data_IF_440422873469
#
_entry.id   IF_440422873469
#
_cell.length_a   1.000
_cell.length_b   1.000
_cell.length_c   1.000
_cell.angle_alpha   90.00
_cell.angle_beta   90.00
_cell.angle_gamma   90.00
#
_symmetry.space_group_name_H-M   'P 1'
#
loop_
_entity.id
_entity.type
_entity.pdbx_description
1 polymer ?
#
# COMPACT_ATOMS: atom_id res chain seq x y z
N UNK A 1 -5.17 -35.87 32.77
CA UNK A 1 -6.20 -34.85 31.85
C UNK A 1 -5.92 -33.70 32.08
N UNK A 2 -5.04 -32.86 31.10
CA UNK A 2 -5.01 -31.45 31.23
C UNK A 2 -4.65 -31.37 29.81
N UNK A 3 -5.46 -30.75 28.87
CA UNK A 3 -5.61 -29.64 27.91
C UNK A 3 -5.73 -28.39 27.95
N UNK A 4 -5.06 -27.39 27.75
CA UNK A 4 -5.43 -25.97 28.04
C UNK A 4 -5.45 -25.50 27.00
N UNK A 5 -7.00 -25.02 26.67
CA UNK A 5 -7.55 -24.55 25.76
C UNK A 5 -7.51 -22.73 25.80
N UNK A 6 -6.53 -22.58 26.02
CA UNK A 6 -6.27 -20.29 25.76
C UNK A 6 -5.87 -20.85 24.10
N UNK A 7 -7.32 -20.78 23.68
CA UNK A 7 -7.18 -20.83 22.58
C UNK A 7 -7.10 -18.90 22.53
N UNK A 8 -5.96 -18.26 22.00
CA UNK A 8 -5.64 -16.40 21.81
C UNK A 8 -6.81 -16.58 20.86
N UNK A 9 -8.10 -15.66 21.63
CA UNK A 9 -8.89 -14.56 20.92
C UNK A 9 -8.06 -13.86 20.69
N UNK A 10 -7.58 -13.72 19.30
CA UNK A 10 -7.01 -12.73 18.50
C UNK A 10 -7.81 -11.95 18.47
N UNK A 11 -7.81 -11.01 18.85
CA UNK A 11 -9.60 -10.12 18.59
C UNK A 11 -8.96 -9.34 17.35
N UNK A 12 -9.36 -9.53 16.36
CA UNK A 12 -9.38 -8.57 14.80
C UNK A 12 -9.90 -7.43 14.95
N UNK A 13 -9.04 -6.53 14.54
CA UNK A 13 -9.05 -5.56 14.66
C UNK A 13 -10.64 -4.76 13.72
N UNK A 14 -11.28 -3.71 14.32
CA UNK A 14 -12.63 -3.72 14.06
C UNK A 14 -12.38 -2.32 13.35
N UNK A 15 -11.32 -2.46 11.93
CA UNK A 15 -11.46 -1.49 11.01
C UNK A 15 -11.12 -2.39 10.10
N UNK A 16 -11.32 -2.03 8.87
CA UNK A 16 -10.61 -2.50 7.61
C UNK A 16 -10.39 -1.01 6.73
N UNK A 17 -9.83 -1.30 5.48
CA UNK A 17 -9.40 -0.20 4.52
C UNK A 17 -9.89 -0.76 2.74
N UNK A 18 -9.63 -0.02 2.12
CA UNK A 18 -10.06 -0.49 0.50
C UNK A 18 -9.43 0.76 -0.09
N UNK A 19 -8.58 0.56 -1.62
CA UNK A 19 -8.04 -0.34 -1.42
C UNK A 19 -7.09 -0.77 -0.54
N UNK A 20 -5.85 -1.70 -0.08
CA UNK A 20 -4.80 -1.93 0.75
C UNK A 20 -3.46 -2.13 0.24
N UNK A 21 -3.58 -1.75 -1.43
CA UNK A 21 -2.01 -1.53 -2.28
C UNK A 21 -2.75 -0.53 -3.60
N UNK A 22 -1.71 -0.12 -3.95
CA UNK A 22 -1.87 0.68 -5.42
C UNK A 22 -0.84 1.41 -5.77
N UNK A 23 -0.85 2.13 -6.63
CA UNK A 23 0.08 2.39 -7.43
C UNK A 23 0.84 4.10 -7.36
N UNK A 24 1.48 4.52 -7.07
CA UNK A 24 1.73 6.19 -7.32
C UNK A 24 0.72 6.56 -6.92
N UNK A 25 0.38 7.73 -5.55
CA UNK A 25 -0.73 8.47 -5.17
C UNK A 25 -2.18 7.33 -4.90
N UNK A 26 -2.53 6.49 -4.04
CA UNK A 26 -3.34 5.68 -3.42
C UNK A 26 -4.42 6.49 -2.78
N UNK A 27 -5.65 6.79 -2.89
CA UNK A 27 -6.40 6.77 -2.26
C UNK A 27 -7.70 5.76 -1.50
N UNK A 28 -7.43 5.68 0.05
CA UNK A 28 -7.82 4.65 0.69
C UNK A 28 -9.13 5.37 1.58
N UNK A 29 -10.18 4.32 1.27
CA UNK A 29 -11.32 4.55 1.98
C UNK A 29 -11.16 3.61 3.33
N UNK A 30 -11.61 3.90 4.36
CA UNK A 30 -11.30 3.41 5.80
C UNK A 30 -12.64 3.23 6.52
N UNK A 31 -12.87 2.07 6.97
CA UNK A 31 -14.46 1.75 8.00
C UNK A 31 -14.17 0.98 8.94
N UNK A 32 -14.72 1.29 10.12
CA UNK A 32 -14.89 0.70 11.27
C UNK A 32 -16.17 -0.14 11.28
N UNK A 33 -16.02 -1.25 12.41
CA UNK A 33 -17.37 -2.18 12.83
C UNK A 33 -17.75 -1.96 14.27
N UNK A 34 -17.26 -0.66 14.69
CA UNK A 34 -17.53 0.19 15.90
C UNK A 34 -18.37 1.29 15.34
N UNK A 35 -20.03 0.88 15.88
CA UNK A 35 -20.91 1.54 15.41
C UNK A 35 -21.14 2.73 16.37
N UNK A 36 -20.59 1.97 17.86
CA UNK A 36 -21.43 3.03 18.91
C UNK A 36 -19.87 3.70 19.41
N UNK A 37 -19.41 4.94 19.11
CA UNK A 37 -18.51 5.46 19.26
C UNK A 37 -18.77 6.97 19.91
N UNK A 38 -18.21 7.52 20.63
CA UNK A 38 -18.29 9.35 21.33
C UNK A 38 -17.05 10.00 20.10
N UNK A 39 -16.18 9.31 20.36
CA UNK A 39 -14.94 9.48 19.19
C UNK A 39 -14.01 8.46 18.85
N UNK A 40 -13.73 8.92 17.07
CA UNK A 40 -12.42 7.94 16.59
C UNK A 40 -10.88 9.17 16.63
N UNK A 41 -10.42 8.14 16.78
CA UNK A 41 -9.00 8.52 15.93
C UNK A 41 -8.54 7.43 14.91
N UNK A 42 -7.46 8.50 13.95
CA UNK A 42 -7.07 7.64 12.75
C UNK A 42 -5.55 8.23 12.88
N UNK A 43 -4.70 7.35 12.95
CA UNK A 43 -3.47 7.42 12.36
C UNK A 43 -3.11 6.79 11.31
N UNK A 44 -2.77 7.40 10.18
CA UNK A 44 -2.55 6.44 9.17
C UNK A 44 -0.71 6.04 8.95
N UNK A 45 -0.04 6.56 9.39
CA UNK A 45 1.25 5.83 9.64
C UNK A 45 2.11 7.05 8.54
N UNK A 46 1.67 7.92 7.90
CA UNK A 46 2.35 8.75 7.13
C UNK A 46 2.44 10.27 7.75
N UNK A 47 1.81 10.38 9.05
CA UNK A 47 2.15 11.76 9.90
C UNK A 47 0.60 12.63 9.99
N UNK A 48 -0.53 11.96 9.16
CA UNK A 48 -1.76 12.39 9.06
C UNK A 48 -2.54 11.86 9.86
N UNK A 49 -3.77 12.52 9.94
CA UNK A 49 -4.81 11.88 11.25
C UNK A 49 -5.86 12.06 10.71
N UNK A 50 -6.86 11.41 11.38
CA UNK A 50 -8.23 11.64 11.51
C UNK A 50 -9.44 11.62 12.70
N UNK A 51 -10.34 12.26 12.54
CA UNK A 51 -11.23 11.65 13.61
C UNK A 51 -12.74 11.30 13.12
N UNK A 52 -12.98 11.27 12.14
CA UNK A 52 -14.04 10.90 11.12
C UNK A 52 -14.10 9.47 11.21
N UNK A 53 -15.64 9.24 11.67
CA UNK A 53 -15.73 7.39 11.78
C UNK A 53 -15.00 6.37 10.65
N UNK A 54 -15.45 6.91 9.62
CA UNK A 54 -15.15 6.47 8.31
C UNK A 54 -14.42 7.06 7.15
N UNK A 55 -13.12 7.55 7.43
CA UNK A 55 -12.52 8.59 6.72
C UNK A 55 -11.84 8.02 5.85
N UNK A 56 -11.74 8.94 4.55
CA UNK A 56 -10.72 8.78 2.70
C UNK A 56 -9.59 9.63 3.68
N UNK A 57 -8.48 8.86 3.00
CA UNK A 57 -6.96 9.41 3.13
C UNK A 57 -6.42 9.14 1.76
N UNK A 58 -5.66 10.31 1.47
CA UNK A 58 -4.42 10.12 0.04
C UNK A 58 -2.97 9.77 0.63
N UNK A 59 -2.45 8.65 0.25
CA UNK A 59 -1.07 8.25 0.26
C UNK A 59 -0.57 9.11 -1.23
N UNK A 60 0.11 9.73 -0.85
CA UNK A 60 0.73 10.27 -1.66
C UNK A 60 2.33 9.86 -2.39
N UNK A 61 3.24 9.42 -1.43
CA UNK A 61 4.19 8.66 -1.42
C UNK A 61 4.56 6.86 -1.72
N UNK A 62 5.51 6.56 -2.07
CA UNK A 62 5.52 5.18 -2.37
C UNK A 62 6.20 4.84 -0.67
N UNK A 63 5.89 3.92 0.11
CA UNK A 63 5.67 2.91 0.83
C UNK A 63 5.15 1.89 1.86
N UNK A 64 5.18 1.58 2.72
CA UNK A 64 4.22 0.55 4.02
C UNK A 64 3.91 1.56 4.97
N UNK A 65 2.79 1.42 5.20
CA UNK A 65 2.26 2.45 6.11
C UNK A 65 1.52 1.56 7.12
N UNK A 66 1.77 1.67 8.23
CA UNK A 66 1.17 1.31 10.26
C UNK A 66 0.04 2.29 10.01
N UNK A 67 -1.18 1.38 9.96
CA UNK A 67 -2.57 1.92 10.60
C UNK A 67 -2.83 1.84 11.84
N UNK A 68 -3.15 3.15 12.65
CA UNK A 68 -3.74 2.87 14.12
C UNK A 68 -4.95 3.37 13.83
N UNK A 69 -5.74 2.73 15.00
CA UNK A 69 -7.49 3.01 15.09
C UNK A 69 -7.52 2.84 16.76
N UNK A 70 -8.21 3.90 17.02
CA UNK A 70 -8.64 4.09 18.66
C UNK A 70 -10.41 5.08 18.61
N UNK A 71 -11.08 3.90 19.10
CA UNK A 71 -12.19 4.41 19.70
C UNK A 71 -12.78 4.93 21.14
N UNK A 72 -13.61 5.78 21.61
CA UNK A 72 -13.91 5.99 22.89
C UNK A 72 -12.51 5.95 24.01
N UNK A 73 -10.94 6.62 23.25
CA UNK A 73 -9.96 6.08 23.58
C UNK A 73 -9.97 5.11 24.59
N UNK A 74 -10.37 4.01 24.27
CA UNK A 74 -10.39 3.12 24.57
C UNK A 74 -9.32 2.12 24.32
N UNK A 75 -9.39 0.84 23.49
CA UNK A 75 -7.93 -0.45 23.00
C UNK A 75 -7.31 0.60 21.56
N UNK A 76 -6.15 0.73 21.95
CA UNK A 76 -5.07 0.95 19.96
C UNK A 76 -5.52 -0.14 19.29
N UNK A 77 -5.84 -0.25 18.12
CA UNK A 77 -5.73 -1.31 17.90
C UNK A 77 -4.54 -0.89 16.25
N UNK A 78 -3.65 -1.56 15.91
CA UNK A 78 -2.33 -0.89 14.97
C UNK A 78 -2.29 -2.44 14.19
N UNK A 79 -2.41 -2.08 12.91
CA UNK A 79 -2.04 -2.71 11.87
C UNK A 79 -0.74 -2.80 11.26
N UNK A 80 0.52 -3.31 10.96
CA UNK A 80 1.65 -2.74 10.87
C UNK A 80 2.00 -3.03 9.20
N UNK A 81 2.52 -2.07 8.58
CA UNK A 81 2.37 -2.36 6.83
C UNK A 81 1.03 -2.74 6.39
N UNK A 82 0.16 -2.11 6.39
CA UNK A 82 -1.24 -2.23 6.52
C UNK A 82 -1.49 -1.82 4.58
N UNK A 83 -0.91 -0.61 4.71
CA UNK A 83 -1.18 -0.22 3.18
C UNK A 83 0.07 0.46 2.67
N UNK A 84 -0.12 -0.64 1.16
CA UNK A 84 1.29 -0.77 0.57
C UNK A 84 1.19 0.12 -0.90
N UNK A 85 1.81 1.14 -1.07
CA UNK A 85 2.23 2.28 -2.17
C UNK A 85 3.57 1.79 -2.95
N UNK A 86 3.29 1.34 -4.06
CA UNK A 86 4.26 0.96 -4.85
C UNK A 86 4.50 1.91 -6.04
N UNK A 87 5.79 2.32 -6.55
CA UNK A 87 6.22 2.96 -7.32
C UNK A 87 5.78 2.69 -8.86
N UNK A 88 5.68 3.15 -9.93
CA UNK A 88 5.14 2.63 -11.01
C UNK A 88 6.19 2.14 -11.94
N UNK A 89 6.58 1.70 -12.50
CA UNK A 89 7.64 1.44 -13.56
C UNK A 89 7.97 2.69 -14.38
N UNK A 90 8.88 3.26 -14.38
CA UNK A 90 9.44 4.29 -15.48
C UNK A 90 10.35 3.40 -16.98
N UNK A 91 9.87 3.33 -18.06
CA UNK A 91 9.52 3.35 -19.52
C UNK A 91 10.64 4.29 -19.57
N UNK A 92 12.23 3.90 -19.73
CA UNK A 92 12.89 4.86 -20.50
C UNK A 92 12.95 4.54 -22.01
N UNK A 93 13.00 4.79 -23.09
CA UNK A 93 13.81 4.73 -24.34
C UNK A 93 14.93 5.66 -24.82
N UNK A 94 15.94 4.85 -24.38
CA UNK A 94 16.93 5.76 -25.28
C UNK A 94 17.23 5.33 -26.76
N UNK A 95 17.20 6.53 -27.58
CA UNK A 95 17.28 6.87 -29.15
C UNK A 95 18.50 6.91 -29.22
N UNK A 96 19.72 6.34 -29.09
CA UNK A 96 20.85 7.21 -29.85
C UNK A 96 20.80 7.32 -30.90
N UNK A 97 20.18 8.81 -31.88
CA UNK A 97 20.74 8.54 -33.25
C UNK A 97 22.07 9.09 -33.31
N UNK A 98 22.86 8.23 -33.49
CA UNK A 98 24.05 8.53 -34.68
C UNK A 98 23.62 7.84 -35.66
N UNK A 99 23.56 9.19 -36.52
CA UNK A 99 23.67 9.58 -37.90
C UNK A 99 24.38 8.73 -38.87
N UNK A 100 24.21 7.06 -39.39
CA UNK A 100 24.89 5.86 -39.69
C UNK A 100 24.20 5.79 -41.22
N UNK A 101 24.19 6.12 -42.20
CA UNK A 101 23.75 5.58 -43.38
C UNK A 101 24.20 4.20 -43.46
N UNK A 102 22.55 3.23 -44.00
CA UNK A 102 22.62 2.01 -44.18
C UNK A 102 21.34 0.96 -43.83
N UNK A 103 20.59 0.70 -44.24
CA UNK A 103 19.44 0.05 -43.90
C UNK A 103 19.93 -0.96 -43.41
N UNK A 104 19.40 -0.74 -41.70
CA UNK A 104 19.75 -1.86 -41.01
C UNK A 104 18.71 -2.39 -40.51
N UNK A 105 17.80 -3.60 -40.30
CA UNK A 105 17.01 -4.39 -39.51
C UNK A 105 17.39 -3.94 -37.91
N UNK A 106 17.13 -2.98 -37.31
CA UNK A 106 17.52 -2.78 -35.71
C UNK A 106 16.36 -3.70 -35.30
N UNK A 107 16.31 -4.79 -34.89
CA UNK A 107 15.91 -5.52 -33.99
C UNK A 107 15.75 -4.42 -32.42
N UNK A 108 14.64 -3.47 -32.12
CA UNK A 108 14.18 -2.95 -31.30
C UNK A 108 14.44 -4.26 -29.75
N UNK A 109 16.03 -4.56 -29.17
CA UNK A 109 15.89 -4.85 -27.91
C UNK A 109 15.68 -4.31 -27.33
N UNK A 110 13.94 -4.20 -26.35
CA UNK A 110 13.51 -3.51 -25.37
C UNK A 110 14.44 -4.36 -24.26
N UNK A 111 15.46 -3.21 -23.49
CA UNK A 111 16.15 -3.49 -22.49
C UNK A 111 14.61 -3.11 -21.50
N UNK A 112 14.35 -4.29 -21.11
CA UNK A 112 13.68 -4.26 -20.03
C UNK A 112 14.48 -3.18 -18.28
N UNK A 113 14.32 -1.67 -18.15
CA UNK A 113 15.43 -1.46 -17.42
C UNK A 113 14.63 -2.00 -15.90
N UNK A 114 14.30 -2.94 -15.26
CA UNK A 114 14.38 -2.93 -14.02
C UNK A 114 15.14 -4.01 -13.18
N UNK A 115 16.08 -3.60 -12.77
CA UNK A 115 16.99 -4.65 -11.98
C UNK A 115 16.17 -4.91 -10.68
N UNK A 116 15.17 -5.57 -10.83
CA UNK A 116 14.42 -6.23 -9.39
C UNK A 116 14.55 -7.48 -9.96
N UNK A 117 16.07 -8.07 -10.20
CA UNK A 117 16.02 -9.73 -9.85
C UNK A 117 16.26 -9.51 -8.72
N UNK A 118 14.93 -10.39 -8.05
CA UNK A 118 14.78 -11.00 -6.74
C UNK A 118 13.97 -10.19 -6.00
N UNK A 119 12.87 -9.99 -6.04
CA UNK A 119 11.62 -9.71 -5.12
C UNK A 119 10.19 -10.04 -5.76
N UNK A 120 9.38 -11.48 -4.81
CA UNK A 120 7.99 -11.31 -5.14
C UNK A 120 6.95 -10.45 -4.75
N UNK A 121 7.64 -9.31 -5.12
CA UNK A 121 6.46 -8.42 -4.56
C UNK A 121 5.67 -7.80 -5.82
N UNK A 122 4.26 -7.84 -5.65
CA UNK A 122 3.18 -7.46 -6.40
C UNK A 122 3.33 -6.10 -7.13
N UNK A 123 4.46 -6.15 -8.24
CA UNK A 123 4.49 -5.22 -9.32
C UNK A 123 3.54 -4.43 -9.90
N UNK A 124 2.77 -3.22 -10.03
CA UNK A 124 1.88 -2.51 -10.38
C UNK A 124 2.53 -2.53 -12.35
N UNK A 125 1.82 -3.95 -12.38
CA UNK A 125 2.49 -4.50 -14.11
C UNK A 125 1.60 -2.85 -15.01
N UNK A 126 2.52 -2.40 -15.77
CA UNK A 126 1.99 -1.34 -16.83
C UNK A 126 1.20 -2.36 -17.84
N UNK A 127 -0.27 -1.88 -18.27
CA UNK A 127 -0.89 -2.41 -19.25
C UNK A 127 -0.47 -2.17 -20.40
#
# INVERSE_FOLDING_TARGET
MLINWQASHAQSAPFSASPTTGCESVRVSFTTTVAVATSWQWDFGDGVKSTAQNPSHQYDSVGSYTVTFIANNADTFVLPNYIRVYKRPKSSILVEDTLGLGSYNKTFTALHHSPERNATLPLCMEI
#
